data_IF_904553887447
#
_entry.id   IF_904553887447
#
_cell.length_a   1.000
_cell.length_b   1.000
_cell.length_c   1.000
_cell.angle_alpha   90.00
_cell.angle_beta   90.00
_cell.angle_gamma   90.00
#
_symmetry.space_group_name_H-M   'P 1'
#
loop_
_entity.id
_entity.type
_entity.pdbx_description
1 polymer ?
#
# COMPACT_ATOMS: atom_id res chain seq x y z
N UNK A 1 -24.43 -41.75 -26.22
CA UNK A 1 -23.34 -41.24 -26.59
C UNK A 1 -23.25 -40.40 -26.52
N UNK A 2 -22.27 -39.44 -25.70
CA UNK A 2 -21.78 -37.61 -25.72
C UNK A 2 -20.31 -37.66 -26.43
N UNK A 3 -20.13 -37.36 -27.30
CA UNK A 3 -19.05 -37.29 -27.85
C UNK A 3 -18.50 -35.55 -27.04
N UNK A 4 -17.74 -35.89 -26.42
CA UNK A 4 -17.28 -34.52 -25.86
C UNK A 4 -16.67 -33.43 -26.80
N UNK A 5 -16.52 -32.77 -27.33
CA UNK A 5 -16.48 -31.52 -28.01
C UNK A 5 -15.66 -31.13 -27.45
N UNK A 6 -13.89 -31.02 -27.97
CA UNK A 6 -12.65 -30.21 -27.21
C UNK A 6 -12.89 -29.07 -28.01
N UNK A 7 -13.22 -28.16 -27.48
CA UNK A 7 -13.43 -26.91 -28.04
C UNK A 7 -11.82 -26.00 -27.47
N UNK A 8 -11.26 -25.43 -28.63
CA UNK A 8 -9.52 -25.41 -28.45
C UNK A 8 -9.72 -24.01 -27.49
N UNK A 9 -8.71 -24.32 -26.89
CA UNK A 9 -8.02 -23.28 -25.65
C UNK A 9 -8.46 -21.54 -26.22
N UNK A 10 -7.65 -21.58 -27.50
CA UNK A 10 -8.02 -20.28 -28.03
C UNK A 10 -9.12 -19.57 -28.58
N UNK A 11 -10.10 -20.20 -28.79
CA UNK A 11 -11.14 -19.77 -29.08
C UNK A 11 -11.84 -19.33 -27.59
N UNK A 12 -11.58 -20.77 -25.99
CA UNK A 12 -12.36 -19.59 -24.77
C UNK A 12 -11.65 -18.49 -24.99
N UNK A 13 -10.08 -18.12 -25.36
CA UNK A 13 -9.57 -16.69 -24.65
C UNK A 13 -9.80 -16.01 -25.75
N UNK A 14 -10.09 -15.94 -26.84
CA UNK A 14 -10.33 -15.09 -27.92
C UNK A 14 -11.99 -14.59 -27.67
N UNK A 15 -12.81 -15.37 -26.67
CA UNK A 15 -14.38 -15.42 -26.45
C UNK A 15 -14.30 -14.12 -25.10
N UNK A 16 -13.12 -14.53 -24.32
CA UNK A 16 -12.81 -13.99 -23.10
C UNK A 16 -12.16 -13.29 -23.06
N UNK A 17 -11.36 -12.49 -23.92
CA UNK A 17 -11.15 -10.78 -24.46
C UNK A 17 -11.93 -10.35 -25.32
N UNK A 18 -13.40 -10.86 -26.02
CA UNK A 18 -14.23 -9.78 -26.42
C UNK A 18 -15.08 -9.92 -25.04
N UNK A 19 -15.38 -10.28 -24.20
CA UNK A 19 -16.53 -9.66 -23.18
C UNK A 19 -15.30 -8.74 -22.48
N UNK A 20 -14.44 -8.72 -21.97
CA UNK A 20 -13.86 -7.92 -21.08
C UNK A 20 -13.49 -6.44 -22.25
N UNK A 21 -13.46 -6.57 -23.20
CA UNK A 21 -13.62 -5.41 -24.41
C UNK A 21 -15.19 -4.40 -24.31
N UNK A 22 -16.14 -5.26 -23.98
CA UNK A 22 -17.32 -5.33 -24.50
C UNK A 22 -17.79 -4.73 -23.09
N UNK A 23 -17.23 -4.75 -21.71
CA UNK A 23 -17.82 -4.29 -20.79
C UNK A 23 -17.34 -2.93 -20.61
N UNK A 24 -15.95 -2.70 -20.61
CA UNK A 24 -15.19 -1.43 -20.69
C UNK A 24 -16.25 -0.53 -22.03
N UNK A 25 -16.08 -1.38 -23.25
CA UNK A 25 -16.63 -0.21 -24.09
C UNK A 25 -18.19 -0.24 -23.80
N UNK A 26 -19.06 -1.19 -23.16
CA UNK A 26 -20.07 -0.97 -22.81
C UNK A 26 -20.65 0.44 -21.67
N UNK A 27 -19.79 0.47 -20.74
CA UNK A 27 -19.33 1.41 -19.65
C UNK A 27 -19.35 2.93 -20.64
N UNK A 28 -18.18 2.97 -21.48
CA UNK A 28 -17.89 4.08 -21.63
C UNK A 28 -19.23 4.27 -22.85
N UNK A 29 -19.84 3.74 -23.69
CA UNK A 29 -20.82 4.20 -24.37
C UNK A 29 -22.09 4.55 -23.47
N UNK A 30 -22.40 4.13 -22.35
CA UNK A 30 -23.26 4.37 -21.37
C UNK A 30 -22.77 5.93 -20.60
N UNK A 31 -21.66 6.02 -20.36
CA UNK A 31 -21.25 7.10 -19.81
C UNK A 31 -21.21 8.40 -20.90
N UNK A 32 -21.29 8.22 -22.43
CA UNK A 32 -21.12 9.29 -23.27
C UNK A 32 -23.11 9.49 -23.38
N UNK A 33 -23.85 8.95 -23.11
CA UNK A 33 -25.07 8.79 -23.12
C UNK A 33 -25.71 9.67 -21.49
N UNK A 34 -25.40 9.39 -20.56
CA UNK A 34 -25.57 10.07 -19.51
C UNK A 34 -24.80 10.60 -18.59
N UNK A 35 -23.63 10.91 -19.12
CA UNK A 35 -22.36 11.90 -18.80
C UNK A 35 -22.31 11.66 -17.25
N UNK A 36 -22.28 10.73 -16.53
CA UNK A 36 -22.05 10.25 -15.31
C UNK A 36 -22.28 8.46 -15.57
N UNK A 37 -20.79 8.04 -14.57
CA UNK A 37 -21.08 6.82 -14.32
C UNK A 37 -21.62 6.06 -12.78
N UNK A 38 -23.33 6.77 -13.32
CA UNK A 38 -23.83 7.15 -11.69
C UNK A 38 -24.45 5.56 -11.17
N UNK A 39 -23.76 5.20 -10.04
CA UNK A 39 -24.16 4.06 -9.34
C UNK A 39 -24.48 3.26 -9.70
N UNK A 40 -23.78 2.66 -10.80
CA UNK A 40 -23.41 1.19 -10.99
C UNK A 40 -23.17 0.30 -9.79
N UNK A 41 -24.00 -0.09 -9.10
CA UNK A 41 -23.95 -1.67 -8.30
C UNK A 41 -23.64 -2.60 -9.03
N UNK A 42 -22.10 -2.70 -8.66
CA UNK A 42 -21.54 -3.91 -9.38
C UNK A 42 -21.90 -5.00 -9.43
N UNK A 43 -23.19 -5.42 -8.99
CA UNK A 43 -24.15 -6.42 -9.24
C UNK A 43 -24.95 -6.37 -10.58
N UNK A 44 -25.69 -5.42 -11.08
CA UNK A 44 -26.18 -5.19 -12.19
C UNK A 44 -25.22 -5.19 -13.46
N UNK A 45 -23.88 -4.93 -13.53
CA UNK A 45 -23.02 -5.24 -14.57
C UNK A 45 -22.40 -6.43 -14.82
N UNK A 46 -22.20 -7.01 -13.49
CA UNK A 46 -21.84 -8.48 -13.21
C UNK A 46 -22.34 -9.00 -13.87
N UNK A 47 -24.07 -9.12 -13.71
CA UNK A 47 -24.99 -9.77 -13.78
C UNK A 47 -25.54 -9.68 -15.60
N UNK A 48 -25.04 -8.54 -16.13
CA UNK A 48 -25.07 -8.18 -17.19
C UNK A 48 -24.03 -8.84 -18.08
N UNK A 49 -23.17 -9.18 -17.79
CA UNK A 49 -21.65 -9.73 -18.01
C UNK A 49 -21.62 -11.59 -18.15
N UNK A 50 -22.42 -11.61 -17.56
CA UNK A 50 -22.73 -13.27 -17.53
C UNK A 50 -21.30 -13.88 -16.64
N UNK A 51 -21.13 -12.81 -15.43
CA UNK A 51 -20.60 -13.50 -14.30
C UNK A 51 -21.72 -13.81 -13.51
N UNK A 52 -22.18 -15.49 -13.90
CA UNK A 52 -23.01 -16.19 -13.35
C UNK A 52 -22.25 -16.20 -11.37
N UNK A 53 -22.49 -15.17 -10.83
CA UNK A 53 -22.50 -14.94 -9.19
C UNK A 53 -23.33 -16.03 -8.86
N UNK A 54 -22.23 -17.22 -8.63
CA UNK A 54 -23.02 -18.60 -7.57
C UNK A 54 -22.90 -17.47 -6.25
N UNK A 55 -24.26 -18.33 -5.72
CA UNK A 55 -24.79 -17.80 -4.58
C UNK A 55 -23.71 -17.99 -3.33
N UNK A 56 -22.43 -17.95 -2.96
CA UNK A 56 -21.26 -18.15 -1.98
C UNK A 56 -20.69 -16.35 -2.01
N UNK A 57 -20.93 -16.16 -0.33
CA UNK A 57 -20.82 -15.02 -0.46
C UNK A 57 -18.96 -14.87 -0.61
N UNK A 58 -18.40 -15.55 -0.77
CA UNK A 58 -17.07 -15.83 -1.16
C UNK A 58 -16.57 -15.12 -2.57
N UNK A 59 -17.88 -15.55 -3.43
CA UNK A 59 -17.85 -14.90 -4.95
C UNK A 59 -18.07 -13.49 -5.10
N UNK A 60 -18.77 -12.86 -3.95
CA UNK A 60 -18.87 -11.17 -3.81
C UNK A 60 -17.93 -10.59 -3.64
N UNK A 61 -16.51 -11.05 -3.04
CA UNK A 61 -15.28 -10.20 -2.81
C UNK A 61 -14.55 -10.66 -4.51
N UNK A 62 -14.66 -11.96 -5.26
CA UNK A 62 -14.46 -11.73 -6.38
C UNK A 62 -14.63 -11.32 -7.31
N UNK A 63 -16.03 -10.44 -7.41
CA UNK A 63 -17.03 -9.81 -7.88
C UNK A 63 -16.50 -8.12 -7.61
N UNK A 64 -15.92 -7.61 -6.43
CA UNK A 64 -15.77 -6.45 -6.04
C UNK A 64 -14.57 -6.42 -6.88
N UNK A 65 -13.38 -7.08 -6.09
CA UNK A 65 -12.04 -7.06 -6.91
C UNK A 65 -12.30 -7.09 -9.00
N UNK A 66 -12.87 -7.59 -9.68
CA UNK A 66 -12.91 -7.31 -11.03
C UNK A 66 -13.80 -5.99 -11.30
N UNK A 67 -14.70 -5.51 -10.38
CA UNK A 67 -15.47 -4.47 -10.77
C UNK A 67 -13.73 -2.92 -10.63
N UNK A 68 -12.95 -3.34 -9.50
CA UNK A 68 -11.94 -2.66 -9.56
C UNK A 68 -11.05 -2.31 -10.22
N UNK A 69 -10.36 -3.57 -11.40
CA UNK A 69 -10.10 -4.07 -12.34
C UNK A 69 -10.58 -3.29 -13.43
N UNK A 70 -11.69 -3.15 -13.46
CA UNK A 70 -12.72 -2.82 -14.94
C UNK A 70 -12.92 -1.44 -14.79
N UNK A 71 -13.11 -0.43 -13.59
CA UNK A 71 -12.61 0.99 -13.57
C UNK A 71 -11.40 1.80 -13.81
N UNK A 72 -10.38 0.68 -13.48
CA UNK A 72 -8.92 0.89 -13.70
C UNK A 72 -8.76 1.00 -15.04
N UNK A 73 -8.98 -0.03 -15.75
CA UNK A 73 -9.16 -0.59 -17.24
C UNK A 73 -9.65 0.65 -17.96
N UNK A 74 -11.24 1.27 -17.54
CA UNK A 74 -11.84 2.48 -18.30
C UNK A 74 -11.14 3.44 -17.93
N UNK A 75 -10.42 4.25 -17.00
CA UNK A 75 -9.13 5.08 -16.71
C UNK A 75 -8.42 5.56 -18.25
N UNK A 76 -7.73 4.11 -18.36
CA UNK A 76 -6.88 3.74 -18.83
C UNK A 76 -7.38 3.63 -20.62
N UNK A 77 -8.40 3.04 -20.76
CA UNK A 77 -8.71 3.56 -21.61
C UNK A 77 -9.43 4.61 -22.57
N UNK A 78 -9.99 5.52 -21.29
CA UNK A 78 -10.63 6.89 -22.03
C UNK A 78 -9.12 7.94 -22.19
N UNK A 79 -8.42 7.85 -21.61
CA UNK A 79 -6.66 8.43 -21.45
C UNK A 79 -6.05 8.19 -23.11
N UNK A 80 -6.40 6.73 -22.97
CA UNK A 80 -6.19 6.55 -24.91
C UNK A 80 -6.57 7.31 -25.88
N UNK A 81 -8.30 7.35 -25.59
CA UNK A 81 -9.33 8.24 -26.40
C UNK A 81 -9.24 9.36 -25.96
N UNK A 82 -8.24 10.29 -25.07
CA UNK A 82 -8.07 11.26 -24.43
C UNK A 82 -9.53 11.63 -24.08
N UNK A 83 -10.58 11.35 -24.08
CA UNK A 83 -11.75 11.84 -23.06
C UNK A 83 -11.77 11.34 -21.50
N UNK A 84 -11.05 12.66 -21.41
CA UNK A 84 -10.54 13.69 -20.13
C UNK A 84 -11.46 13.43 -18.95
N UNK A 85 -13.08 14.02 -19.03
CA UNK A 85 -14.51 13.77 -18.54
C UNK A 85 -14.38 12.19 -18.16
N UNK A 86 -14.34 11.48 -19.04
CA UNK A 86 -14.42 9.62 -18.87
C UNK A 86 -13.27 9.41 -17.57
N UNK A 87 -12.06 10.34 -17.84
CA UNK A 87 -11.10 9.75 -16.83
C UNK A 87 -11.04 10.26 -15.50
N UNK A 88 -11.38 10.94 -15.47
CA UNK A 88 -12.05 11.73 -14.11
C UNK A 88 -13.11 10.94 -13.73
N UNK A 89 -14.00 11.06 -14.18
CA UNK A 89 -15.57 10.02 -13.82
C UNK A 89 -15.00 8.21 -13.63
N UNK A 90 -14.35 7.67 -14.08
CA UNK A 90 -13.82 6.42 -13.37
C UNK A 90 -12.72 6.66 -13.09
N UNK A 91 -11.94 7.56 -12.30
CA UNK A 91 -10.77 6.89 -11.45
C UNK A 91 -11.90 7.92 -10.50
N UNK A 92 -12.88 8.35 -10.39
CA UNK A 92 -13.60 9.06 -9.28
C UNK A 92 -14.55 7.93 -8.85
N UNK A 93 -15.07 6.76 -9.88
CA UNK A 93 -15.85 5.65 -9.43
C UNK A 93 -14.97 4.56 -8.53
N UNK A 94 -13.78 4.50 -9.11
CA UNK A 94 -12.67 4.02 -8.57
C UNK A 94 -12.88 4.22 -7.01
N UNK A 95 -12.28 5.62 -6.61
CA UNK A 95 -11.98 6.00 -5.51
C UNK A 95 -13.46 5.91 -4.53
N UNK A 96 -14.09 6.34 -4.99
CA UNK A 96 -15.68 6.40 -4.48
C UNK A 96 -16.14 4.31 -3.92
N UNK A 97 -15.66 4.40 -4.82
CA UNK A 97 -15.85 2.81 -4.39
C UNK A 97 -14.92 2.08 -3.61
N UNK A 98 -13.58 2.59 -3.34
CA UNK A 98 -12.91 1.67 -2.53
C UNK A 98 -13.07 2.28 -1.00
N UNK A 99 -13.80 3.49 -0.96
CA UNK A 99 -14.02 4.66 0.40
C UNK A 99 -14.94 3.94 0.36
N UNK A 100 -16.20 3.98 -0.41
CA UNK A 100 -18.07 3.69 0.55
C UNK A 100 -17.32 1.94 0.88
N UNK A 101 -16.89 1.64 0.57
CA UNK A 101 -16.69 -0.34 1.50
C UNK A 101 -15.57 -0.78 2.20
N UNK A 102 -14.73 0.87 2.14
CA UNK A 102 -13.51 0.97 3.44
C UNK A 102 -12.81 -0.52 3.44
N UNK A 103 -11.87 -0.53 2.02
CA UNK A 103 -11.08 -1.61 1.83
C UNK A 103 -9.87 -0.97 1.27
N UNK A 104 -9.61 -2.20 0.73
CA UNK A 104 -7.85 -1.68 0.36
C UNK A 104 -7.86 -2.31 -1.42
N UNK A 105 -7.35 -1.45 -2.16
CA UNK A 105 -7.39 -2.08 -3.46
C UNK A 105 -6.61 -3.27 -3.62
N UNK A 106 -7.51 -4.61 -4.33
CA UNK A 106 -7.15 -5.95 -4.30
C UNK A 106 -5.43 -5.86 -5.26
N UNK A 107 -4.98 -6.93 -4.89
CA UNK A 107 -3.52 -7.16 -5.67
C UNK A 107 -4.01 -6.94 -7.21
N UNK A 108 -4.50 -7.64 -7.85
CA UNK A 108 -4.79 -7.33 -9.60
C UNK A 108 -4.81 -6.01 -9.63
N UNK A 109 -5.96 -5.09 -8.99
CA UNK A 109 -6.05 -3.77 -9.51
C UNK A 109 -4.46 -3.23 -8.70
N UNK A 110 -3.50 -3.18 -8.19
CA UNK A 110 -2.29 -2.67 -7.75
C UNK A 110 -1.24 -3.11 -8.89
N UNK A 111 -1.02 -4.41 -9.06
CA UNK A 111 -0.58 -4.91 -10.62
C UNK A 111 -0.82 -4.20 -11.55
N UNK A 112 -2.30 -4.27 -11.88
CA UNK A 112 -2.98 -3.67 -13.06
C UNK A 112 -2.55 -2.07 -12.91
N UNK A 113 -2.88 -1.26 -12.45
CA UNK A 113 -2.20 0.15 -12.04
C UNK A 113 -0.52 0.42 -12.52
N UNK A 114 0.31 -0.31 -11.93
CA UNK A 114 1.44 0.13 -12.17
C UNK A 114 1.76 -0.35 -13.35
N UNK A 115 1.42 -1.40 -14.60
CA UNK A 115 1.94 -1.63 -15.37
C UNK A 115 1.04 -0.77 -16.54
N UNK A 116 0.07 -0.06 -16.46
CA UNK A 116 -0.75 0.43 -16.69
C UNK A 116 -0.85 2.10 -17.31
N UNK A 117 -0.41 2.93 -15.64
CA UNK A 117 -1.01 4.43 -15.06
C UNK A 117 0.03 4.76 -15.17
N UNK A 118 0.38 5.95 -15.37
CA UNK A 118 1.66 6.52 -14.75
C UNK A 118 2.18 6.81 -13.19
N UNK A 119 3.20 6.28 -13.23
CA UNK A 119 3.46 6.38 -11.86
C UNK A 119 3.64 7.15 -10.28
N UNK A 120 3.55 8.49 -11.15
CA UNK A 120 3.24 9.86 -10.81
C UNK A 120 1.43 10.17 -10.74
N UNK A 121 1.18 8.96 -11.11
CA UNK A 121 -0.91 9.39 -11.74
C UNK A 121 -1.09 9.81 -9.87
N UNK A 122 -2.34 10.43 -9.68
CA UNK A 122 -3.03 10.47 -8.42
C UNK A 122 -3.78 9.12 -7.84
N UNK A 123 -3.99 8.65 -9.22
CA UNK A 123 -4.47 6.99 -8.74
C UNK A 123 -3.24 5.90 -7.60
N UNK A 124 -2.47 6.03 -8.73
CA UNK A 124 -1.65 5.15 -8.55
C UNK A 124 -0.79 6.33 -6.81
N UNK A 125 -0.98 6.83 -6.58
CA UNK A 125 -0.66 7.73 -5.18
C UNK A 125 -2.15 7.33 -4.08
N UNK A 126 -3.01 7.69 -4.48
CA UNK A 126 -3.95 7.15 -4.05
C UNK A 126 -4.28 5.65 -3.03
N UNK A 127 -3.52 4.71 -4.10
CA UNK A 127 -3.56 3.05 -4.14
C UNK A 127 -2.46 3.09 -2.80
N UNK A 128 -1.38 3.83 -3.02
CA UNK A 128 -0.52 3.15 -1.93
C UNK A 128 -1.07 4.13 -0.70
N UNK A 129 -1.52 5.52 -0.37
CA UNK A 129 -2.14 5.95 0.59
C UNK A 129 -3.29 5.32 1.50
N UNK A 130 -4.17 4.54 0.53
CA UNK A 130 -5.05 3.55 1.00
C UNK A 130 -4.37 2.49 1.66
N UNK A 131 -3.54 1.77 0.88
CA UNK A 131 -2.44 0.32 1.51
C UNK A 131 -2.21 0.43 3.04
N UNK A 132 -1.56 1.96 3.06
CA UNK A 132 -0.49 2.57 4.00
C UNK A 132 -1.92 2.53 5.11
N UNK A 133 -3.26 3.25 5.08
CA UNK A 133 -4.06 3.56 6.37
C UNK A 133 -4.14 2.40 6.67
N UNK A 134 -4.64 1.44 5.72
CA UNK A 134 -5.13 -0.07 6.58
C UNK A 134 -4.67 -0.10 7.54
N UNK A 135 -3.06 0.31 7.66
CA UNK A 135 -1.99 -0.28 8.99
C UNK A 135 -2.43 -1.68 9.17
N UNK A 136 -2.93 -2.57 9.01
CA UNK A 136 -2.42 -4.05 9.19
C UNK A 136 -1.16 -4.58 8.48
N UNK A 137 -0.65 -4.68 9.07
CA UNK A 137 0.44 -5.70 9.51
C UNK A 137 0.32 -6.89 8.64
N UNK A 138 0.96 -7.22 7.78
CA UNK A 138 0.38 -8.23 6.97
C UNK A 138 0.66 -9.54 7.51
N UNK A 139 -0.40 -10.27 7.95
CA UNK A 139 -0.41 -11.59 8.07
C UNK A 139 0.75 -12.85 7.73
N UNK A 140 1.78 -13.29 8.30
CA UNK A 140 2.60 -13.80 8.11
C UNK A 140 1.83 -15.39 7.29
N UNK A 141 0.93 -15.31 6.03
CA UNK A 141 0.40 -16.52 5.68
C UNK A 141 1.47 -17.23 4.59
N UNK A 142 1.71 -18.06 3.74
CA UNK A 142 2.06 -18.38 2.93
C UNK A 142 1.85 -18.17 1.79
N UNK A 143 0.50 -17.94 2.04
CA UNK A 143 -0.64 -17.75 0.78
C UNK A 143 -0.57 -16.00 0.18
N UNK A 144 -0.53 -14.88 1.66
CA UNK A 144 -0.33 -13.70 1.21
C UNK A 144 1.30 -13.49 0.87
N UNK A 145 2.12 -14.41 1.56
CA UNK A 145 3.73 -14.18 1.15
C UNK A 145 4.31 -14.42 -0.21
N UNK A 146 3.15 -15.28 -1.05
CA UNK A 146 3.43 -15.39 -2.38
C UNK A 146 3.03 -14.24 -3.24
N UNK A 147 1.50 -13.73 -2.61
CA UNK A 147 0.96 -12.97 -3.64
C UNK A 147 1.52 -11.80 -3.43
N UNK A 148 2.31 -10.95 -2.07
CA UNK A 148 3.36 -10.21 -2.01
C UNK A 148 4.59 -10.16 -3.25
N UNK A 149 5.12 -11.24 -3.27
CA UNK A 149 6.04 -11.50 -4.36
C UNK A 149 5.78 -11.46 -5.67
N UNK A 150 4.62 -10.93 -6.06
CA UNK A 150 3.94 -10.77 -7.16
C UNK A 150 3.97 -9.22 -7.83
N UNK A 151 3.58 -8.58 -6.17
CA UNK A 151 3.30 -7.15 -6.30
C UNK A 151 4.38 -6.32 -7.15
N UNK A 152 4.70 -4.96 -7.85
CA UNK A 152 5.64 -4.53 -8.41
C UNK A 152 6.65 -3.90 -7.18
N UNK A 153 7.72 -3.98 -7.94
CA UNK A 153 8.65 -3.45 -6.35
C UNK A 153 8.82 -2.26 -6.39
N UNK A 154 8.47 -1.43 -7.05
CA UNK A 154 7.82 0.15 -7.29
C UNK A 154 6.93 0.50 -5.96
N UNK A 155 5.93 -0.06 -6.23
CA UNK A 155 4.85 0.09 -5.42
C UNK A 155 5.20 -0.67 -3.95
N UNK A 156 5.88 -1.57 -3.39
CA UNK A 156 6.25 -1.88 -2.33
C UNK A 156 7.64 -1.03 -1.83
N UNK A 157 8.39 -0.58 -2.28
CA UNK A 157 9.28 0.82 -2.33
C UNK A 157 8.25 1.72 -1.67
N UNK A 158 7.60 2.37 -2.39
CA UNK A 158 6.49 3.47 -2.20
C UNK A 158 5.74 3.44 -0.93
N UNK A 159 4.99 2.29 -0.20
CA UNK A 159 4.46 1.69 0.70
C UNK A 159 5.36 2.25 2.28
N UNK A 160 6.71 1.37 1.55
CA UNK A 160 7.81 1.74 2.87
C UNK A 160 8.11 3.10 2.87
N UNK A 161 8.32 3.90 2.05
CA UNK A 161 8.84 5.24 2.52
C UNK A 161 7.15 6.51 2.94
N UNK A 162 6.05 5.38 2.46
CA UNK A 162 5.19 6.30 2.71
C UNK A 162 4.55 5.91 4.29
N UNK A 163 4.78 4.74 4.89
CA UNK A 163 4.64 4.33 5.86
C UNK A 163 6.09 4.35 7.32
N UNK A 164 7.28 4.71 6.80
CA UNK A 164 7.84 5.79 7.13
C UNK A 164 7.61 6.79 7.46
N UNK A 165 7.41 7.94 6.71
CA UNK A 165 7.23 9.39 7.15
C UNK A 165 5.72 9.24 7.70
N UNK A 166 4.43 8.22 7.96
CA UNK A 166 3.24 7.93 8.65
C UNK A 166 3.37 8.01 10.15
N UNK A 167 4.40 7.14 10.45
CA UNK A 167 5.29 6.84 11.72
C UNK A 167 6.01 7.99 12.66
N UNK A 168 6.88 8.75 11.68
CA UNK A 168 7.42 9.73 12.51
C UNK A 168 6.01 11.22 12.65
N UNK A 169 4.82 10.86 11.57
CA UNK A 169 4.11 12.35 12.25
C UNK A 169 3.52 11.60 13.70
N UNK A 170 3.12 10.35 13.61
CA UNK A 170 2.33 9.43 14.34
C UNK A 170 2.88 10.05 16.12
N UNK A 171 4.64 9.81 15.70
CA UNK A 171 5.58 9.84 16.81
C UNK A 171 5.23 11.48 17.76
N UNK A 172 5.17 12.48 16.22
CA UNK A 172 5.34 13.68 16.53
C UNK A 172 3.92 14.30 17.74
N UNK A 173 3.12 13.72 16.67
CA UNK A 173 1.47 13.89 17.53
C UNK A 173 1.55 13.20 18.98
N UNK A 174 1.52 12.41 18.86
CA UNK A 174 2.24 11.35 20.14
C UNK A 174 3.04 12.07 20.92
N UNK A 175 4.64 12.89 20.49
CA UNK A 175 4.98 13.35 21.37
C UNK A 175 4.87 14.40 22.26
N UNK A 176 3.40 14.98 21.70
CA UNK A 176 3.05 16.08 22.48
C UNK A 176 2.21 15.34 23.94
N UNK A 177 2.01 14.10 24.41
CA UNK A 177 1.39 13.46 25.42
C UNK A 177 2.28 12.42 25.63
N UNK A 178 3.52 11.82 24.96
CA UNK A 178 4.08 10.49 25.20
C UNK A 178 5.14 11.12 26.24
N UNK A 179 5.24 12.49 26.86
CA UNK A 179 5.91 12.92 27.94
C UNK A 179 5.73 11.64 29.23
N UNK A 180 4.51 11.34 29.30
CA UNK A 180 3.62 10.35 30.27
C UNK A 180 4.33 9.40 30.19
N UNK A 181 4.05 8.77 29.02
CA UNK A 181 3.66 7.36 29.04
C UNK A 181 5.14 6.20 28.98
N UNK A 182 6.36 6.90 27.85
CA UNK A 182 7.83 6.54 28.49
C UNK A 182 8.85 7.00 29.30
N UNK A 183 8.38 7.96 30.36
CA UNK A 183 8.91 7.86 31.65
C UNK A 183 8.34 7.12 32.50
N UNK A 184 7.21 6.39 32.13
CA UNK A 184 6.31 4.75 32.89
C UNK A 184 7.05 3.99 32.84
N UNK A 185 8.28 3.63 31.95
CA UNK A 185 8.96 2.23 31.52
C UNK A 185 10.16 2.39 31.89
N UNK A 186 11.06 3.61 31.81
CA UNK A 186 12.10 3.48 32.36
C UNK A 186 11.96 3.77 33.72
N UNK A 187 11.28 4.14 34.73
CA UNK A 187 11.58 4.14 36.32
C UNK A 187 11.07 2.69 36.69
N UNK A 188 10.37 1.41 35.84
CA UNK A 188 10.34 0.49 36.40
C UNK A 188 11.66 -0.83 36.31
N UNK A 189 12.58 -0.48 35.02
CA UNK A 189 13.27 -1.01 34.80
C UNK A 189 14.68 -0.23 36.17
N UNK A 190 14.84 0.92 36.22
CA UNK A 190 15.78 1.80 37.11
C UNK A 190 15.46 0.95 38.83
N UNK A 191 14.05 0.57 38.60
CA UNK A 191 14.22 0.05 40.11
C UNK A 191 13.91 -1.45 40.44
N UNK A 192 14.14 -2.07 39.01
CA UNK A 192 14.69 -3.65 38.97
C UNK A 192 16.65 -3.78 39.18
N UNK A 193 16.86 -2.81 38.44
CA UNK A 193 18.35 -2.60 38.97
C UNK A 193 18.52 -2.35 40.33
N UNK A 194 18.02 -1.24 40.90
CA UNK A 194 18.28 -0.56 42.11
C UNK A 194 17.87 -1.62 42.99
N UNK A 195 17.23 -2.75 43.23
CA UNK A 195 16.46 -4.13 43.96
C UNK A 195 17.77 -4.79 43.88
N UNK A 196 18.00 -4.97 42.61
CA UNK A 196 19.75 -6.64 42.53
C UNK A 196 20.41 -5.75 43.44
N UNK A 197 20.90 -4.71 43.14
CA UNK A 197 22.59 -3.91 43.98
C UNK A 197 22.15 -3.96 45.74
N UNK A 198 20.91 -3.73 46.20
CA UNK A 198 20.57 -3.32 47.44
C UNK A 198 20.38 -4.81 47.89
N UNK A 199 19.94 -6.00 47.43
CA UNK A 199 19.84 -6.95 47.61
C UNK A 199 21.30 -8.10 47.80
N UNK A 200 22.83 -7.63 48.23
CA UNK A 200 23.62 -8.25 48.31
C UNK A 200 24.33 -7.37 48.77
N UNK A 201 24.54 -7.62 50.34
CA UNK A 201 25.88 -7.31 50.90
C UNK A 201 25.52 -6.28 51.90
N UNK A 202 25.39 -7.41 53.37
CA UNK A 202 25.39 -6.81 54.60
C UNK A 202 26.72 -7.61 55.17
N UNK A 203 28.21 -7.97 54.55
CA UNK A 203 29.23 -7.90 54.88
C UNK A 203 30.36 -7.09 54.94
N UNK A 204 31.10 -6.74 55.85
CA UNK A 204 32.42 -5.67 55.94
C UNK A 204 33.16 -6.50 56.59
N UNK A 205 34.50 -6.05 57.00
CA UNK A 205 35.00 -6.20 55.58
C UNK A 205 36.90 -6.36 56.29
N UNK A 206 37.34 -7.05 55.11
CA UNK A 206 38.88 -6.86 55.70
C UNK A 206 39.87 -7.29 54.10
N UNK A 207 40.75 -5.78 54.35
CA UNK A 207 41.98 -5.69 54.12
C UNK A 207 42.38 -5.81 52.55
N UNK A 208 42.94 -4.79 51.81
CA UNK A 208 44.45 -4.66 51.97
C UNK A 208 44.65 -5.03 50.41
N UNK A 209 44.29 -3.73 49.39
CA UNK A 209 46.02 -3.76 47.90
C UNK A 209 45.20 -2.60 47.01
N UNK A 210 46.17 -1.72 46.88
CA UNK A 210 46.66 -0.40 46.32
C UNK A 210 45.54 -0.07 44.91
N UNK A 211 45.35 0.53 44.51
CA UNK A 211 44.51 0.82 43.00
C UNK A 211 45.41 2.25 42.72
N UNK A 212 47.01 0.98 41.88
CA UNK A 212 47.45 2.01 41.29
C UNK A 212 47.48 2.06 39.62
N UNK A 213 47.08 3.32 38.95
CA UNK A 213 47.07 3.44 37.48
C UNK A 213 45.86 3.70 36.54
N UNK A 214 46.24 5.06 37.03
CA UNK A 214 45.27 6.20 35.76
C UNK A 214 45.49 5.53 34.66
N UNK A 215 44.62 4.99 33.65
CA UNK A 215 44.94 5.45 32.34
C UNK A 215 43.75 6.67 32.15
N UNK A 216 44.63 7.45 31.31
CA UNK A 216 44.05 8.41 30.30
C UNK A 216 43.06 8.31 29.59
N UNK A 217 41.73 8.89 28.95
CA UNK A 217 41.10 8.69 27.44
C UNK A 217 41.78 9.10 26.42
N UNK A 218 42.13 7.62 25.35
CA UNK A 218 43.06 8.55 24.26
C UNK A 218 41.81 8.73 23.33
N UNK A 219 41.78 9.69 22.39
CA UNK A 219 41.98 10.18 20.93
C UNK A 219 40.27 10.71 20.56
N UNK A 220 40.18 11.93 20.92
CA UNK A 220 39.00 12.69 19.60
C UNK A 220 39.99 12.37 18.49
N UNK A 221 39.55 12.13 17.54
CA UNK A 221 39.60 12.06 15.89
C UNK A 221 38.44 12.74 15.05
N UNK A 222 38.52 13.74 14.53
CA UNK A 222 37.30 14.57 14.09
C UNK A 222 38.34 14.65 12.50
N UNK A 223 37.61 14.24 11.27
CA UNK A 223 38.12 15.03 10.43
C UNK A 223 36.46 15.65 9.28
N UNK A 224 37.01 17.24 9.50
CA UNK A 224 37.32 17.04 7.96
C UNK A 224 37.02 16.47 6.46
N UNK A 225 36.32 17.20 5.82
CA UNK A 225 35.93 18.06 5.21
C UNK A 225 35.24 18.26 4.13
N UNK A 226 34.20 19.25 3.38
CA UNK A 226 34.12 20.02 2.17
C UNK A 226 33.34 18.56 0.79
N UNK A 227 32.08 19.04 0.52
CA UNK A 227 32.08 19.52 -0.39
C UNK A 227 31.08 20.03 -0.90
N UNK A 228 30.08 21.08 -0.91
CA UNK A 228 28.71 21.39 -2.19
C UNK A 228 29.43 21.01 -3.24
N UNK A 229 28.48 20.45 -4.26
CA UNK A 229 28.02 21.05 -5.63
C UNK A 229 27.31 21.89 -5.74
N UNK A 230 27.38 23.01 -6.30
CA UNK A 230 26.16 23.96 -7.09
C UNK A 230 26.24 23.63 -8.48
N UNK A 231 24.42 23.52 -8.45
CA UNK A 231 23.98 22.87 -10.06
C UNK A 231 22.94 23.85 -9.99
N UNK A 232 22.61 25.22 -10.42
CA UNK A 232 21.83 26.07 -11.26
C UNK A 232 20.84 25.14 -12.41
N UNK A 233 20.11 25.06 -12.25
CA UNK A 233 19.36 24.64 -14.16
C UNK A 233 18.25 25.82 -13.68
N UNK A 234 18.42 26.70 -14.69
CA UNK A 234 17.73 27.73 -15.09
C UNK A 234 16.52 27.04 -16.28
N UNK A 235 15.24 27.02 -16.22
CA UNK A 235 14.38 26.97 -17.12
C UNK A 235 13.86 28.09 -17.76
N UNK A 236 14.23 28.96 -18.14
CA UNK A 236 13.49 29.35 -19.32
C UNK A 236 11.95 29.14 -20.09
N UNK A 237 11.13 29.29 -19.56
CA UNK A 237 9.86 29.18 -20.20
C UNK A 237 9.68 30.78 -21.22
N UNK A 238 9.93 30.64 -22.37
CA UNK A 238 9.16 31.57 -23.57
C UNK A 238 8.12 30.30 -23.83
#
# INVERSE_FOLDING_TARGET
>A
MWRSYHVSPVILFGAWLLLIVYSIVHIFVQWLYSSEIEDYSPEHIMEELDFKVINDNRDNDKAMNKWEVLLLKCSVLADRFMAFEFVQAAEGGFIDFILKNDRTPCHEAIVYAYDNLPQEGRLVQFIVERECQDGKIPENTPEKQKLYSELPHEFLVQVMIRYSRNVRIMERECRGDITYKYSYHRKKEDRFHQRQVNGIGSETPSDGSNPVGRSSPVGRSSPVGRSSPVSRFSFGLT
#
